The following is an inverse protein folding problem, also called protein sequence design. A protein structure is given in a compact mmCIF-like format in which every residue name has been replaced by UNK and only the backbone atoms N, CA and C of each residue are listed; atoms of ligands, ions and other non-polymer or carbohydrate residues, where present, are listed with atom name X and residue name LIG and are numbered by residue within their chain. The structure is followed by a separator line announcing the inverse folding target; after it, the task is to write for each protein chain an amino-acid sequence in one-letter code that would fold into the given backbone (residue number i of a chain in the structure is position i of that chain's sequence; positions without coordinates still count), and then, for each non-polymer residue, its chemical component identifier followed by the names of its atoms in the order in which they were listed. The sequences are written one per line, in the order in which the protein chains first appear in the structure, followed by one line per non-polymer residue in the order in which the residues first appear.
data_IF_460273830279
#
_entry.id   IF_460273830279
#
_cell.length_a   1.000
_cell.length_b   1.000
_cell.length_c   1.000
_cell.angle_alpha   90.00
_cell.angle_beta   90.00
_cell.angle_gamma   90.00
#
_symmetry.space_group_name_H-M   'P 1'
#
loop_
_entity.id
_entity.type
_entity.pdbx_description
1 polymer ?
#
# COMPACT_ATOMS: atom_id res chain seq x y z
N UNK A 1 -6.88 2.11 -10.59
CA UNK A 1 -7.83 2.85 -9.12
C UNK A 1 -8.44 3.83 -9.66
N UNK A 2 -9.65 3.97 -8.98
CA UNK A 2 -10.44 4.47 -8.67
C UNK A 2 -10.68 5.14 -7.37
N UNK A 3 -10.50 6.14 -7.09
CA UNK A 3 -10.37 6.65 -5.77
C UNK A 3 -11.39 8.34 -5.48
N UNK A 4 -12.03 8.18 -4.66
CA UNK A 4 -12.88 9.25 -4.33
C UNK A 4 -12.39 9.94 -2.98
N UNK A 5 -12.53 11.47 -3.18
CA UNK A 5 -11.74 12.22 -2.14
C UNK A 5 -12.97 12.99 -1.37
N UNK A 6 -12.90 13.82 -0.46
CA UNK A 6 -14.09 14.57 -0.45
C UNK A 6 -12.97 15.84 0.24
N UNK A 7 -14.28 17.18 -0.26
CA UNK A 7 -13.50 18.36 -0.40
C UNK A 7 -13.72 19.34 0.50
N UNK A 8 -13.15 19.99 1.07
CA UNK A 8 -13.63 21.12 2.22
C UNK A 8 -14.93 21.99 2.10
N UNK A 9 -15.54 21.84 1.05
CA UNK A 9 -16.76 22.44 0.28
C UNK A 9 -17.87 21.37 0.53
N UNK A 10 -17.38 20.07 0.49
CA UNK A 10 -18.63 19.52 0.82
C UNK A 10 -18.77 18.57 -0.67
N UNK A 11 -17.95 19.07 -1.61
CA UNK A 11 -18.15 18.33 -3.34
C UNK A 11 -17.33 16.94 -2.62
N UNK A 12 -17.59 16.24 -3.70
CA UNK A 12 -16.49 15.12 -3.75
C UNK A 12 -15.68 14.78 -5.34
N UNK A 13 -14.24 14.86 -5.30
CA UNK A 13 -13.97 14.02 -6.43
C UNK A 13 -13.39 12.96 -6.84
N UNK A 14 -14.20 12.16 -8.06
CA UNK A 14 -13.47 11.39 -8.14
C UNK A 14 -12.15 11.76 -8.95
N UNK A 15 -10.81 10.70 -8.96
CA UNK A 15 -10.12 10.19 -10.13
C UNK A 15 -9.84 9.23 -10.87
N UNK A 16 -10.12 8.89 -11.87
CA UNK A 16 -10.00 7.19 -12.40
C UNK A 16 -9.47 7.78 -13.67
N UNK A 17 -9.08 6.26 -14.16
CA UNK A 17 -8.28 6.35 -15.50
C UNK A 17 -9.49 5.72 -16.38
N UNK A 18 -9.83 6.37 -17.72
CA UNK A 18 -10.86 5.82 -18.95
C UNK A 18 -9.86 5.76 -20.17
N UNK A 19 -9.50 4.52 -20.80
CA UNK A 19 -8.52 3.82 -21.55
C UNK A 19 -6.97 4.84 -21.48
N UNK A 20 -6.45 5.74 -22.25
CA UNK A 20 -5.48 6.74 -22.21
C UNK A 20 -5.60 7.74 -21.19
N UNK A 21 -7.07 8.62 -20.90
CA UNK A 21 -6.76 9.70 -20.01
C UNK A 21 -7.35 9.49 -18.84
N UNK A 22 -6.95 10.44 -18.11
CA UNK A 22 -7.36 10.63 -16.50
C UNK A 22 -8.26 11.36 -16.04
N UNK A 23 -9.08 11.27 -15.58
CA UNK A 23 -10.58 12.10 -15.71
C UNK A 23 -10.89 12.05 -14.33
N UNK A 24 -10.97 13.66 -13.98
CA UNK A 24 -11.93 14.36 -12.88
C UNK A 24 -13.38 14.33 -13.15
N UNK A 25 -14.34 13.90 -12.38
CA UNK A 25 -15.38 13.90 -11.77
C UNK A 25 -15.91 14.43 -10.62
N UNK A 26 -16.56 15.88 -10.21
CA UNK A 26 -17.15 16.39 -9.16
C UNK A 26 -18.50 15.86 -8.85
N UNK A 27 -18.77 16.04 -7.71
CA UNK A 27 -19.84 15.45 -6.92
C UNK A 27 -20.63 16.32 -6.19
N UNK A 28 -21.89 17.07 -6.38
CA UNK A 28 -22.84 16.59 -7.00
C UNK A 28 -23.16 16.49 -8.25
N UNK A 29 -23.61 15.87 -9.06
CA UNK A 29 -23.43 16.24 -10.47
C UNK A 29 -24.46 16.82 -11.09
N UNK A 30 -23.87 17.73 -11.79
CA UNK A 30 -25.57 18.64 -12.84
C UNK A 30 -25.54 17.66 -14.09
N UNK A 31 -26.95 17.87 -14.56
CA UNK A 31 -27.39 17.56 -15.76
C UNK A 31 -26.48 18.07 -16.80
N UNK A 32 -25.83 17.09 -17.69
CA UNK A 32 -25.00 17.26 -18.85
C UNK A 32 -23.76 17.35 -19.10
N UNK A 33 -23.20 17.70 -17.18
CA UNK A 33 -21.97 17.71 -16.76
C UNK A 33 -21.03 16.60 -17.34
N UNK A 34 -20.02 16.88 -17.84
CA UNK A 34 -18.83 15.59 -18.48
C UNK A 34 -17.77 15.63 -17.68
N UNK A 35 -16.83 14.58 -17.15
CA UNK A 35 -16.01 14.27 -16.69
C UNK A 35 -14.27 15.31 -17.33
N UNK A 36 -13.65 16.21 -16.25
CA UNK A 36 -12.78 17.11 -16.84
C UNK A 36 -11.56 16.02 -17.33
N UNK A 37 -10.90 16.47 -18.97
CA UNK A 37 -9.82 15.17 -18.81
C UNK A 37 -8.71 15.89 -18.03
N UNK A 38 -7.81 15.28 -17.22
CA UNK A 38 -7.14 15.81 -16.73
C UNK A 38 -5.47 15.70 -17.54
N UNK A 39 -5.52 14.30 -17.87
CA UNK A 39 -3.96 14.03 -18.83
C UNK A 39 -4.68 12.97 -20.07
N UNK A 40 -3.82 12.68 -21.51
CA UNK A 40 -4.67 12.26 -22.57
C UNK A 40 -3.25 10.87 -22.52
N UNK A 41 -2.12 10.98 -21.92
CA UNK A 41 -1.00 10.15 -22.08
C UNK A 41 -0.72 9.35 -20.79
N UNK A 42 -2.16 8.92 -20.41
CA UNK A 42 -2.10 7.79 -19.47
C UNK A 42 -1.61 5.89 -19.67
N UNK A 43 -1.01 5.84 -19.65
CA UNK A 43 -0.68 4.38 -20.12
C UNK A 43 -1.26 3.28 -19.11
N UNK A 44 -1.31 3.55 -17.94
CA UNK A 44 -2.00 2.87 -16.46
C UNK A 44 -1.39 3.29 -15.23
N UNK A 45 -1.59 2.71 -14.27
CA UNK A 45 -1.05 2.48 -12.85
C UNK A 45 -0.91 4.13 -12.39
N UNK A 46 -2.35 4.40 -12.40
CA UNK A 46 -2.49 5.72 -11.60
C UNK A 46 -2.52 5.27 -10.25
N UNK A 47 -1.98 6.26 -9.28
CA UNK A 47 -2.50 6.49 -7.85
C UNK A 47 -2.63 7.95 -7.10
N UNK A 48 -3.26 7.87 -6.38
CA UNK A 48 -3.52 8.78 -5.85
C UNK A 48 -3.44 9.19 -3.94
N UNK A 49 -3.32 10.22 -3.47
CA UNK A 49 -3.18 10.36 -2.11
C UNK A 49 -3.98 11.99 -1.78
N UNK A 50 -3.99 11.83 -0.71
CA UNK A 50 -4.64 13.25 -0.19
C UNK A 50 -3.51 13.33 0.75
N UNK A 51 -2.89 14.79 0.90
CA UNK A 51 -2.23 15.33 2.07
C UNK A 51 -1.98 16.68 2.33
N UNK A 52 -1.81 16.87 3.04
CA UNK A 52 -2.19 18.65 3.76
C UNK A 52 -2.90 19.18 3.25
N UNK A 53 -4.32 18.56 2.75
CA UNK A 53 -5.58 18.85 2.07
C UNK A 53 -5.37 19.61 0.45
N UNK A 54 -4.36 19.08 0.11
CA UNK A 54 -4.52 18.64 -1.47
C UNK A 54 -4.18 17.14 -1.95
N UNK A 55 -4.48 16.83 -3.70
CA UNK A 55 -4.88 15.55 -3.69
C UNK A 55 -3.59 15.39 -4.81
N UNK A 56 -2.75 14.32 -4.67
CA UNK A 56 -1.64 14.44 -5.37
C UNK A 56 -1.86 13.06 -6.18
N UNK A 57 -0.95 12.74 -6.99
CA UNK A 57 -1.13 11.81 -8.13
C UNK A 57 0.22 11.50 -8.72
N UNK A 58 0.28 10.32 -9.04
CA UNK A 58 1.09 9.64 -9.63
C UNK A 58 0.73 8.73 -11.20
N UNK A 59 1.08 8.32 -11.97
CA UNK A 59 0.66 7.40 -13.23
C UNK A 59 1.63 7.34 -14.03
N UNK A 60 1.60 5.84 -14.96
CA UNK A 60 2.96 5.63 -15.86
C UNK A 60 2.38 6.31 -17.24
N UNK A 61 3.17 7.08 -18.22
CA UNK A 61 2.33 7.87 -19.20
C UNK A 61 3.01 6.59 -20.43
N UNK A 62 2.55 7.16 -21.25
CA UNK A 62 2.88 6.04 -22.96
C UNK A 62 4.50 6.25 -23.45
N UNK A 63 5.27 6.68 -22.90
CA UNK A 63 6.72 6.86 -22.76
C UNK A 63 7.32 5.86 -21.71
N UNK A 64 6.28 5.01 -21.12
CA UNK A 64 6.64 4.46 -19.70
C UNK A 64 7.88 5.16 -18.77
N UNK A 65 7.22 6.63 -18.56
CA UNK A 65 7.88 7.36 -17.32
C UNK A 65 6.58 7.61 -16.42
N UNK A 66 7.42 7.91 -15.40
CA UNK A 66 6.44 8.13 -13.56
C UNK A 66 6.40 9.92 -14.13
N UNK A 67 5.00 9.98 -14.05
CA UNK A 67 4.39 11.05 -14.21
C UNK A 67 3.99 11.73 -12.68
N UNK A 68 4.24 12.61 -11.76
CA UNK A 68 3.74 12.78 -10.33
C UNK A 68 3.40 14.57 -10.68
N UNK A 69 1.97 14.34 -10.32
CA UNK A 69 1.05 15.78 -10.13
C UNK A 69 -0.04 16.18 -9.44
N UNK A 70 -0.41 17.56 -8.81
CA UNK A 70 -0.90 17.97 -8.05
C UNK A 70 -2.37 18.64 -8.34
N UNK A 71 -3.53 18.28 -8.08
CA UNK A 71 -4.90 18.22 -9.11
C UNK A 71 -5.00 19.80 -8.91
N UNK A 72 -4.61 20.61 -7.96
CA UNK A 72 -4.74 22.13 -7.65
C UNK A 72 -3.79 23.00 -8.81
N UNK A 73 -2.64 22.29 -9.14
CA UNK A 73 -1.81 22.89 -9.60
C UNK A 73 -1.80 22.10 -11.62
N UNK A 74 -1.41 22.72 -12.38
CA UNK A 74 -1.94 22.37 -13.62
C UNK A 74 -0.15 22.02 -14.14
N UNK A 75 0.76 21.66 -13.62
CA UNK A 75 1.83 21.15 -13.58
C UNK A 75 1.91 19.68 -13.22
N UNK A 76 2.17 18.72 -14.04
CA UNK A 76 2.72 17.69 -14.10
C UNK A 76 4.45 17.37 -14.36
N UNK A 77 5.06 16.31 -13.81
CA UNK A 77 6.50 16.69 -13.95
C UNK A 77 6.80 14.56 -13.96
N UNK A 78 7.64 14.68 -14.83
CA UNK A 78 8.81 13.54 -15.21
C UNK A 78 9.18 13.47 -14.25
N UNK A 79 8.92 12.48 -13.25
CA UNK A 79 9.90 12.19 -11.90
C UNK A 79 10.74 10.80 -12.41
N UNK A 80 10.11 9.88 -12.74
CA UNK A 80 11.25 8.77 -13.61
C UNK A 80 11.04 8.54 -14.85
N UNK A 81 12.54 8.48 -15.06
CA UNK A 81 12.54 7.63 -16.70
C UNK A 81 13.16 6.30 -17.10
N UNK A 82 12.56 5.36 -17.72
CA UNK A 82 13.36 4.15 -17.82
C UNK A 82 14.63 4.74 -18.95
N UNK A 83 16.09 4.16 -17.84
CA UNK A 83 17.24 4.34 -18.59
C UNK A 83 17.46 3.70 -19.50
N UNK A 84 16.63 2.36 -19.59
CA UNK A 84 16.62 1.35 -20.70
C UNK A 84 15.54 0.59 -20.94
N UNK A 85 15.38 -0.09 -22.02
CA UNK A 85 13.82 -1.04 -22.25
C UNK A 85 13.80 -1.94 -21.16
N UNK A 86 14.69 -2.49 -20.37
CA UNK A 86 14.78 -3.66 -19.62
C UNK A 86 14.46 -2.67 -18.37
N UNK A 87 14.47 -1.83 -18.02
CA UNK A 87 14.20 -0.97 -16.82
C UNK A 87 12.53 -0.58 -16.77
N UNK A 88 11.87 -0.94 -16.19
CA UNK A 88 10.15 -1.00 -15.80
C UNK A 88 10.14 -0.51 -14.60
N UNK A 89 8.96 0.23 -14.45
CA UNK A 89 8.51 0.58 -12.49
C UNK A 89 7.31 -0.05 -12.54
N UNK A 90 7.41 -1.08 -11.36
CA UNK A 90 6.33 -1.62 -10.68
C UNK A 90 5.63 -1.34 -9.85
N UNK A 91 4.32 -1.85 -9.80
CA UNK A 91 3.90 -2.08 -8.22
C UNK A 91 3.87 -0.58 -7.28
N UNK A 92 3.85 0.75 -8.23
CA UNK A 92 3.57 2.04 -7.62
C UNK A 92 2.52 2.06 -6.69
N UNK A 93 3.10 2.98 -5.88
CA UNK A 93 1.96 3.30 -4.61
C UNK A 93 2.34 4.60 -4.08
N UNK A 94 1.98 5.92 -4.10
CA UNK A 94 1.56 7.34 -3.42
C UNK A 94 0.87 6.92 -2.32
N UNK A 95 1.72 7.79 -1.37
CA UNK A 95 0.43 7.67 0.07
C UNK A 95 1.53 8.47 1.35
N UNK A 96 1.09 8.98 1.84
CA UNK A 96 1.45 9.51 3.19
C UNK A 96 2.26 8.66 4.61
N UNK A 97 3.42 8.34 4.77
CA UNK A 97 4.42 7.81 5.62
C UNK A 97 5.09 8.52 6.15
N UNK A 98 5.00 8.31 7.96
CA UNK A 98 5.64 9.72 8.78
C UNK A 98 5.20 10.99 8.48
N UNK A 99 4.22 11.09 7.96
CA UNK A 99 4.04 12.22 7.70
C UNK A 99 4.62 13.21 6.39
N UNK A 100 5.19 12.72 5.82
CA UNK A 100 5.74 13.00 4.47
C UNK A 100 4.84 12.00 3.42
N UNK A 101 4.77 12.58 2.11
CA UNK A 101 4.31 12.14 1.29
C UNK A 101 5.57 11.07 -0.03
N UNK A 102 5.29 9.80 0.40
CA UNK A 102 6.36 9.02 -0.41
C UNK A 102 5.53 8.09 -1.29
N UNK A 103 6.70 8.08 -2.35
CA UNK A 103 6.17 7.21 -3.39
C UNK A 103 7.26 5.68 -3.35
N UNK A 104 6.51 4.68 -3.37
CA UNK A 104 7.00 3.44 -3.72
C UNK A 104 7.06 2.96 -5.13
N UNK A 105 8.01 1.99 -5.29
CA UNK A 105 7.92 1.44 -6.68
C UNK A 105 8.77 0.48 -6.72
N UNK A 106 8.74 -0.55 -7.16
CA UNK A 106 9.49 -1.71 -7.89
C UNK A 106 10.07 -1.58 -9.05
N UNK A 107 11.74 -1.63 -9.13
CA UNK A 107 12.55 -1.67 -10.28
C UNK A 107 12.99 -2.84 -10.50
N UNK A 108 12.94 -3.71 -11.80
CA UNK A 108 13.83 -4.92 -12.62
C UNK A 108 15.37 -4.23 -12.61
N UNK A 109 16.14 -4.67 -11.90
CA UNK A 109 17.65 -4.28 -12.37
C UNK A 109 18.35 -6.04 -12.74
N UNK A 110 19.51 -5.80 -13.58
CA UNK A 110 20.03 -6.43 -14.00
C UNK A 110 20.47 -7.40 -12.98
N UNK A 111 20.62 -8.58 -12.53
CA UNK A 111 20.57 -9.61 -13.30
C UNK A 111 18.50 -10.52 -13.04
N UNK A 112 18.15 -9.42 -13.63
CA UNK A 112 16.28 -9.93 -13.29
C UNK A 112 16.30 -9.88 -11.97
N UNK A 113 17.10 -9.00 -10.84
CA UNK A 113 16.58 -8.69 -9.65
C UNK A 113 15.58 -7.74 -9.50
N UNK A 114 14.60 -7.78 -8.60
CA UNK A 114 13.30 -6.55 -8.23
C UNK A 114 14.09 -5.77 -7.12
N UNK A 115 14.48 -4.55 -6.95
CA UNK A 115 14.08 -3.75 -6.21
C UNK A 115 12.89 -3.46 -5.46
N UNK A 116 12.64 -2.50 -4.46
CA UNK A 116 11.77 -1.91 -3.76
C UNK A 116 12.86 -0.39 -3.30
N UNK A 117 12.04 0.28 -3.62
CA UNK A 117 12.35 1.71 -3.84
C UNK A 117 11.08 2.68 -3.07
N UNK A 118 11.52 3.55 -2.28
CA UNK A 118 11.25 4.73 -1.83
C UNK A 118 11.46 5.86 -1.73
N UNK A 119 10.99 6.90 -2.79
CA UNK A 119 11.08 8.23 -2.68
C UNK A 119 10.24 9.20 -2.98
N UNK A 120 11.03 10.61 -2.00
CA UNK A 120 9.72 11.97 -2.10
C UNK A 120 9.62 12.23 -3.76
N UNK A 121 8.48 12.32 -4.04
CA UNK A 121 8.15 12.68 -5.76
C UNK A 121 8.95 13.93 -5.81
N UNK A 122 8.80 14.42 -5.29
CA UNK A 122 9.94 16.11 -5.72
C UNK A 122 11.51 15.68 -5.91
N UNK A 123 12.02 14.97 -5.18
CA UNK A 123 13.43 14.44 -5.27
C UNK A 123 13.16 12.95 -5.68
N UNK A 124 13.48 12.54 -6.60
CA UNK A 124 12.90 11.31 -6.48
C UNK A 124 14.45 10.34 -7.38
N UNK A 125 14.98 11.10 -7.89
CA UNK A 125 16.64 10.68 -7.97
C UNK A 125 17.38 10.62 -6.44
N UNK A 126 16.52 10.72 -5.47
CA UNK A 126 17.11 10.05 -4.64
C UNK A 126 16.34 9.38 -3.59
N UNK A 127 15.79 8.10 -4.43
CA UNK A 127 15.28 6.91 -3.93
C UNK A 127 16.05 5.92 -3.09
N UNK A 128 15.66 5.66 -1.66
CA UNK A 128 16.25 4.64 -1.34
C UNK A 128 15.64 3.05 -1.53
N UNK A 129 16.75 2.27 -1.95
CA UNK A 129 16.12 0.80 -1.70
C UNK A 129 15.88 0.08 -0.72
N UNK A 130 15.14 0.10 -0.94
CA UNK A 130 14.46 -0.68 1.07
C UNK A 130 14.49 -2.10 1.31
N UNK A 131 14.56 -2.86 -0.22
CA UNK A 131 14.57 -4.11 -0.38
C UNK A 131 15.04 -4.67 -1.76
N UNK A 132 15.81 -5.94 -1.99
CA UNK A 132 16.34 -6.77 -2.68
C UNK A 132 16.30 -8.01 -3.04
N UNK A 133 15.74 -8.44 -3.56
CA UNK A 133 16.15 -10.49 -3.30
C UNK A 133 15.19 -11.13 -4.30
N UNK A 134 14.11 -10.55 -5.17
CA UNK A 134 13.17 -11.91 -5.88
C UNK A 134 13.59 -11.61 -7.61
N UNK A 135 13.62 -12.18 -8.35
CA UNK A 135 13.15 -12.37 -10.04
C UNK A 135 11.83 -11.93 -10.15
N UNK A 136 10.75 -12.00 -9.16
CA UNK A 136 9.14 -12.36 -9.22
C UNK A 136 8.85 -10.75 -8.20
N UNK A 137 7.46 -10.32 -8.93
CA UNK A 137 6.83 -8.87 -8.18
C UNK A 137 6.93 -9.25 -6.71
N UNK A 138 7.07 -8.44 -5.87
CA UNK A 138 6.39 -8.73 -4.67
C UNK A 138 5.21 -7.55 -4.01
N UNK A 139 4.27 -8.21 -3.25
CA UNK A 139 3.19 -7.12 -2.95
C UNK A 139 4.09 -6.09 -1.84
N UNK A 140 3.59 -5.44 -1.50
CA UNK A 140 3.23 -4.23 -0.61
C UNK A 140 2.21 -3.88 0.36
N UNK A 141 2.33 -4.74 1.71
CA UNK A 141 1.01 -4.22 2.18
C UNK A 141 2.09 -3.30 3.97
N UNK A 142 0.96 -2.57 4.36
CA UNK A 142 0.65 -1.89 5.26
C UNK A 142 -0.31 -2.16 6.38
N UNK A 143 0.25 -1.75 7.70
CA UNK A 143 -0.64 -1.48 8.43
C UNK A 143 -0.47 -1.29 10.01
N UNK A 144 -1.46 -0.64 10.77
CA UNK A 144 -0.76 -0.33 11.93
C UNK A 144 -1.37 -1.20 12.81
N UNK A 145 -0.25 -1.02 14.43
CA UNK A 145 0.48 -2.30 15.58
C UNK A 145 0.59 -1.47 16.13
N UNK A 146 0.10 -1.44 17.45
CA UNK A 146 0.55 -0.65 18.84
C UNK A 146 0.83 0.61 18.64
N UNK A 147 0.06 1.39 17.14
CA UNK A 147 0.56 2.82 17.38
C UNK A 147 1.74 2.96 16.26
N UNK A 148 2.72 2.18 16.03
CA UNK A 148 3.37 1.67 14.74
C UNK A 148 3.27 1.42 13.73
N UNK A 149 3.27 2.05 12.35
CA UNK A 149 2.83 2.02 10.81
C UNK A 149 4.19 0.78 10.43
N UNK A 150 3.55 -0.38 10.02
CA UNK A 150 4.91 -1.21 9.17
C UNK A 150 3.88 -1.36 7.98
N UNK A 151 5.47 -1.88 7.36
CA UNK A 151 5.37 -2.37 5.89
C UNK A 151 5.99 -3.75 5.78
N UNK A 152 5.11 -4.41 4.76
CA UNK A 152 5.40 -6.04 4.86
C UNK A 152 5.50 -5.92 3.47
N UNK A 153 6.95 -6.92 3.10
CA UNK A 153 7.06 -7.25 1.90
C UNK A 153 6.85 -8.85 1.64
N UNK A 154 5.53 -9.16 0.55
CA UNK A 154 4.90 -10.56 0.76
C UNK A 154 5.24 -10.99 -0.29
N UNK A 155 5.02 -12.66 -0.65
CA UNK A 155 5.11 -13.27 -1.97
C UNK A 155 4.34 -14.33 -1.95
N UNK A 156 3.40 -14.31 -2.90
CA UNK A 156 2.54 -15.85 -2.76
C UNK A 156 1.90 -15.78 -1.05
N UNK A 157 2.00 -15.09 -0.71
CA UNK A 157 1.30 -15.15 1.42
C UNK A 157 2.42 -15.59 2.22
N UNK A 158 3.42 -15.75 1.58
CA UNK A 158 4.69 -15.42 2.77
C UNK A 158 4.91 -13.83 2.90
N UNK A 159 5.77 -13.49 4.08
CA UNK A 159 6.05 -12.48 4.22
C UNK A 159 7.67 -12.51 4.33
N UNK A 160 7.93 -12.36 3.23
CA UNK A 160 9.48 -11.81 3.06
C UNK A 160 10.41 -11.12 4.19
N UNK A 161 9.94 -9.71 4.20
CA UNK A 161 11.01 -8.77 5.10
C UNK A 161 9.65 -8.16 6.01
N UNK A 162 10.03 -7.86 7.16
CA UNK A 162 8.90 -6.32 7.85
C UNK A 162 9.24 -5.76 8.19
N UNK A 163 9.08 -3.95 7.75
CA UNK A 163 9.72 -2.58 8.57
C UNK A 163 8.84 -2.37 9.26
N UNK A 164 9.33 -1.66 10.14
CA UNK A 164 9.00 -0.82 10.78
C UNK A 164 9.35 0.46 10.64
N UNK A 165 8.59 1.29 10.44
CA UNK A 165 8.75 2.65 9.98
C UNK A 165 9.51 3.72 10.40
N UNK A 166 9.62 3.47 12.02
CA UNK A 166 11.28 4.54 12.82
C UNK A 166 12.15 3.73 11.95
N UNK A 167 12.42 2.58 12.02
CA UNK A 167 13.69 2.49 11.01
C UNK A 167 14.29 2.54 9.42
N UNK A 168 12.86 2.31 8.96
CA UNK A 168 13.22 3.23 7.18
C UNK A 168 13.26 4.25 7.52
N UNK A 169 12.78 5.13 7.84
CA UNK A 169 12.72 7.01 8.31
C UNK A 169 14.44 6.94 8.84
N UNK A 170 15.24 6.13 9.47
CA UNK A 170 16.56 6.15 9.77
C UNK A 170 17.77 5.80 8.54
N UNK A 171 17.17 4.70 7.91
CA UNK A 171 17.76 4.53 6.39
C UNK A 171 17.45 5.68 5.13
N UNK A 172 16.33 6.09 5.27
CA UNK A 172 15.68 7.01 4.31
C UNK A 172 16.30 8.46 4.63
N UNK A 173 16.25 8.94 6.03
CA UNK A 173 17.16 10.21 6.88
C UNK A 173 18.82 9.87 5.96
N UNK A 174 19.33 8.98 6.28
CA UNK A 174 20.95 8.60 6.19
C UNK A 174 21.26 8.79 4.28
N UNK A 175 19.92 8.55 3.52
CA UNK A 175 20.30 9.13 2.09
C UNK A 175 20.21 10.51 1.41
N UNK A 176 19.65 11.40 2.90
CA UNK A 176 19.40 12.51 2.31
C UNK A 176 20.83 13.25 3.05
N UNK A 177 21.50 12.72 3.77
CA UNK A 177 22.57 13.45 3.95
C UNK A 177 23.94 12.54 3.47
N UNK A 178 24.30 13.88 2.36
CA UNK A 178 25.16 13.76 1.02
C UNK A 178 26.35 12.85 1.86
N UNK A 179 26.99 11.68 1.77
CA UNK A 179 28.49 11.26 2.05
C UNK A 179 28.79 12.15 1.06
N UNK A 180 29.51 13.28 1.15
CA UNK A 180 31.51 12.68 0.32
C UNK A 180 32.14 12.05 1.03
N UNK A 181 32.93 11.36 -0.10
CA UNK A 181 33.97 10.43 0.66
C UNK A 181 35.15 10.88 1.48
N UNK A 182 35.99 10.20 2.20
CA UNK A 182 37.24 9.62 1.44
C UNK A 182 37.06 8.13 1.40
N UNK A 183 38.01 7.58 1.51
CA UNK A 183 38.69 6.10 1.43
C UNK A 183 39.09 5.57 3.07
N UNK A 184 39.62 4.60 2.85
CA UNK A 184 40.18 3.61 4.06
C UNK A 184 40.15 3.41 5.53
N UNK A 185 39.42 2.00 5.81
CA UNK A 185 40.95 1.59 7.04
C UNK A 185 39.99 0.23 7.08
N UNK A 186 40.26 -1.05 6.66
CA UNK A 186 40.11 -2.20 7.14
C UNK A 186 41.04 -2.65 7.94
N UNK A 187 40.69 -2.80 9.21
CA UNK A 187 41.73 -3.11 10.13
C UNK A 187 41.22 -4.07 11.35
N UNK A 188 40.15 -3.10 11.91
CA UNK A 188 39.30 -3.32 13.09
C UNK A 188 37.97 -4.03 12.86
N UNK A 189 37.64 -4.42 12.23
CA UNK A 189 36.20 -4.61 11.98
C UNK A 189 35.94 -6.11 12.15
N UNK A 190 37.00 -6.93 12.39
CA UNK A 190 36.81 -8.48 12.52
C UNK A 190 36.55 -8.27 14.09
N UNK A 191 36.77 -8.45 15.32
CA UNK A 191 36.20 -8.44 16.31
C UNK A 191 35.20 -7.46 16.63
N UNK A 192 34.77 -6.69 16.19
CA UNK A 192 33.26 -5.73 16.78
C UNK A 192 32.25 -6.39 15.75
N UNK A 193 32.34 -6.78 14.59
CA UNK A 193 31.28 -7.65 13.75
C UNK A 193 30.75 -9.21 14.32
N UNK A 194 31.74 -9.76 15.24
CA UNK A 194 31.48 -10.76 16.02
C UNK A 194 30.90 -10.71 17.55
N UNK A 195 30.90 -9.28 18.04
CA UNK A 195 30.13 -9.19 19.29
C UNK A 195 28.81 -8.66 18.79
N UNK A 196 28.55 -8.08 17.57
CA UNK A 196 27.43 -7.57 16.99
C UNK A 196 26.58 -8.61 16.39
N UNK A 197 27.08 -9.21 16.14
CA UNK A 197 26.23 -10.68 15.35
C UNK A 197 25.93 -11.36 16.54
N UNK A 198 26.58 -12.04 17.96
CA UNK A 198 26.25 -12.48 19.43
C UNK A 198 25.28 -12.11 19.90
N UNK A 199 24.57 -10.60 19.77
CA UNK A 199 24.02 -9.80 20.61
C UNK A 199 22.61 -9.94 19.32
N UNK A 200 22.49 -9.65 18.34
CA UNK A 200 21.85 -10.10 17.42
C UNK A 200 20.97 -11.03 17.11
N UNK A 201 21.69 -12.47 17.48
CA UNK A 201 21.22 -13.30 17.47
C UNK A 201 20.61 -13.90 18.89
N UNK A 202 20.83 -12.93 19.93
CA UNK A 202 20.10 -13.02 20.95
C UNK A 202 18.61 -12.65 20.96
N UNK A 203 19.03 -11.26 20.44
CA UNK A 203 17.99 -10.25 20.89
C UNK A 203 16.56 -11.28 19.58
N UNK A 204 16.96 -11.69 18.43
CA UNK A 204 16.41 -12.51 17.40
C UNK A 204 15.49 -13.79 17.76
N UNK A 205 16.55 -14.06 18.69
CA UNK A 205 16.04 -15.30 19.52
C UNK A 205 14.44 -15.13 20.94
N UNK A 206 14.67 -14.23 21.71
CA UNK A 206 13.81 -13.44 22.12
C UNK A 206 12.61 -12.67 21.41
N UNK A 207 12.52 -12.04 19.76
CA UNK A 207 11.57 -11.70 19.44
C UNK A 207 10.97 -12.97 18.90
N UNK A 208 11.78 -13.95 18.29
CA UNK A 208 11.64 -15.13 17.96
C UNK A 208 10.18 -15.98 18.93
N UNK A 209 10.67 -16.28 20.05
CA UNK A 209 10.23 -16.42 21.17
C UNK A 209 8.80 -16.06 21.84
N UNK A 210 8.39 -14.57 21.51
CA UNK A 210 7.54 -13.48 21.76
C UNK A 210 6.38 -13.55 20.14
N UNK A 211 7.10 -13.63 19.22
CA UNK A 211 6.50 -14.15 17.56
C UNK A 211 5.49 -15.39 17.82
N UNK A 212 5.63 -16.58 18.49
CA UNK A 212 5.48 -17.59 18.66
C UNK A 212 4.18 -17.38 20.01
N UNK A 213 4.38 -16.94 21.11
CA UNK A 213 3.76 -16.81 22.03
C UNK A 213 2.73 -15.68 21.19
N UNK A 214 2.61 -15.06 20.65
CA UNK A 214 1.62 -14.05 19.93
C UNK A 214 0.65 -14.84 18.69
N UNK A 215 1.29 -15.77 18.10
CA UNK A 215 1.01 -16.54 17.12
C UNK A 215 -0.24 -17.83 17.64
N UNK A 216 0.30 -17.79 19.13
CA UNK A 216 -0.38 -18.56 19.84
C UNK A 216 -2.29 -18.12 20.14
N UNK A 217 -1.57 -16.94 20.53
CA UNK A 217 -2.88 -16.17 21.09
C UNK A 217 -3.65 -15.29 20.17
N UNK A 218 -3.37 -15.44 19.20
CA UNK A 218 -4.43 -14.95 17.53
C UNK A 218 -4.74 -16.14 16.93
N UNK A 219 -4.18 -17.56 16.96
CA UNK A 219 -4.90 -18.99 16.65
C UNK A 219 -6.27 -19.23 17.85
N UNK A 220 -5.84 -18.82 19.10
CA UNK A 220 -7.14 -19.12 20.03
C UNK A 220 -8.19 -18.06 19.76
N UNK A 221 -7.88 -16.88 19.47
CA UNK A 221 -9.02 -16.01 18.87
C UNK A 221 -9.74 -15.78 17.67
N UNK A 222 -8.94 -16.90 16.78
CA UNK A 222 -9.24 -17.14 15.33
C UNK A 222 -10.43 -18.06 15.59
N UNK A 223 -10.02 -19.24 16.62
CA UNK A 223 -10.86 -20.54 16.94
C UNK A 223 -11.95 -20.17 17.60
N UNK A 224 -11.92 -18.54 18.65
CA UNK A 224 -13.55 -18.07 19.35
C UNK A 224 -14.03 -16.99 18.27
N UNK A 225 -13.46 -16.65 17.10
CA UNK A 225 -14.38 -15.75 15.96
C UNK A 225 -15.14 -16.67 15.42
N UNK A 226 -14.66 -17.98 15.32
CA UNK A 226 -15.33 -19.09 14.06
C UNK A 226 -16.05 -19.65 14.70
N UNK A 227 -16.08 -20.23 16.30
CA UNK A 227 -17.40 -20.68 16.85
C UNK A 227 -18.75 -19.38 17.34
N UNK A 228 -18.41 -18.25 17.42
CA UNK A 228 -19.14 -17.25 17.14
C UNK A 228 -19.94 -16.71 15.67
N UNK A 229 -19.08 -17.04 15.05
CA UNK A 229 -19.84 -17.11 13.63
C UNK A 229 -20.50 -18.39 13.19
N UNK A 230 -20.30 -19.52 13.17
CA UNK A 230 -21.24 -20.96 13.28
C UNK A 230 -22.26 -20.58 14.01
N UNK A 231 -22.60 -20.06 15.63
CA UNK A 231 -23.13 -19.53 16.47
C UNK A 231 -24.29 -18.30 15.40
N UNK A 232 -23.61 -17.91 15.17
CA UNK A 232 -24.86 -16.62 14.13
C UNK A 232 -25.36 -17.16 13.10
N UNK A 233 -24.36 -18.33 12.54
CA UNK A 233 -25.20 -19.01 10.89
C UNK A 233 -26.05 -20.14 11.48
N UNK A 234 -26.01 -20.71 12.72
CA UNK A 234 -27.28 -21.44 13.54
C UNK A 234 -28.54 -20.61 13.67
N UNK A 235 -28.31 -19.29 14.46
CA UNK A 235 -29.74 -18.40 14.30
C UNK A 235 -30.04 -18.29 13.63
N UNK A 236 -29.34 -17.52 12.22
CA UNK A 236 -29.77 -17.10 11.23
C UNK A 236 -30.88 -18.55 10.45
N UNK A 237 -30.00 -19.43 10.35
CA UNK A 237 -31.34 -20.66 9.95
C UNK A 237 -32.33 -21.25 10.71
N UNK A 238 -32.41 -20.74 12.16
CA UNK A 238 -33.90 -20.67 13.03
C UNK A 238 -34.54 -19.01 12.70
N UNK A 239 -34.19 -18.36 12.49
CA UNK A 239 -34.60 -17.45 12.17
C UNK A 239 -35.48 -17.36 10.53
N UNK A 240 -35.04 -18.08 9.74
CA UNK A 240 -35.56 -18.63 9.00
C UNK A 240 -36.37 -19.29 8.82
N UNK A 241 -36.33 -20.39 9.40
CA UNK A 241 -37.75 -21.48 9.93
C UNK A 241 -38.92 -21.21 10.61
N UNK A 242 -38.10 -19.98 11.37
CA UNK A 242 -39.58 -19.09 11.69
C UNK A 242 -40.75 -17.96 11.06
N UNK A 243 -39.44 -17.86 9.99
CA UNK A 243 -40.05 -16.76 9.53
C UNK A 243 -40.99 -17.62 8.25
N UNK A 244 -40.65 -18.40 7.89
CA UNK A 244 -40.93 -19.86 7.06
C UNK A 244 -42.58 -20.11 7.59
N UNK A 245 -42.40 -20.67 8.87
CA UNK A 245 -43.50 -20.55 9.59
C UNK A 245 -44.68 -19.81 9.24
N UNK A 246 -44.48 -18.30 9.66
CA UNK A 246 -45.32 -17.76 9.76
C UNK A 246 -45.88 -17.25 8.30
N UNK A 247 -45.05 -17.02 7.59
CA UNK A 247 -45.50 -16.96 6.06
C UNK A 247 -46.54 -18.08 5.53
N UNK A 248 -46.21 -19.94 6.10
CA UNK A 248 -47.45 -20.55 5.82
C UNK A 248 -48.59 -20.48 6.70
N UNK A 249 -48.14 -20.05 8.07
CA UNK A 249 -49.75 -19.41 9.02
C UNK A 249 -50.60 -18.39 7.88
N UNK A 250 -49.95 -17.53 7.81
CA UNK A 250 -50.53 -16.24 7.05
C UNK A 250 -51.31 -16.36 5.95
N UNK A 251 -50.37 -17.44 5.47
CA UNK A 251 -51.08 -17.86 3.92
C UNK A 251 -52.63 -18.84 3.56
N UNK A 252 -52.53 -19.73 4.74
CA UNK A 252 -53.22 -20.42 5.33
C UNK A 252 -54.57 -20.19 6.04
N UNK A 253 -54.06 -18.92 6.48
CA UNK A 253 -55.33 -18.06 7.15
C UNK A 253 -56.73 -17.45 6.27
N UNK A 254 -55.15 -16.60 5.20
CA UNK A 254 -55.94 -16.20 3.92
C UNK A 254 -56.75 -16.80 2.89
N UNK A 255 -56.34 -18.20 2.88
CA UNK A 255 -57.12 -19.39 2.18
C UNK A 255 -58.05 -19.84 2.75
N UNK A 256 -58.92 -19.32 4.08
CA UNK A 256 -60.04 -19.76 4.91
C UNK A 256 -61.10 -18.61 4.69
N UNK A 257 -60.62 -16.99 4.23
CA UNK A 257 -61.53 -16.27 3.90
C UNK A 257 -62.48 -15.91 2.84
N UNK A 258 -61.86 -16.73 1.38
CA UNK A 258 -62.49 -17.18 0.23
C UNK A 258 -63.47 -18.20 0.22
#
# INVERSE_FOLDING_TARGET
MNTVYDLSDGRKVMLYMENNRILLLFTPLRPGQMPAVRHNDCLGRLYSAAWHGRIYYVYENLSHQIVFGCLDDDGAAVILSPLSERQMYEGLVLRETGGQLCLYYQQCCEPGERRLYMADPWHAERAVCLWSGTKEPVDVRWYIHEQEEYMTVDRSDHVLETFVWNKVEKRYEKGHEKRQGPDMQKGDEAKSEAAIKSDEAAKLKEENARLKLWCAALQEQLGSAKTQYDQLAQTAIELQKIGKQWRDKYMAAQSKDD
#
